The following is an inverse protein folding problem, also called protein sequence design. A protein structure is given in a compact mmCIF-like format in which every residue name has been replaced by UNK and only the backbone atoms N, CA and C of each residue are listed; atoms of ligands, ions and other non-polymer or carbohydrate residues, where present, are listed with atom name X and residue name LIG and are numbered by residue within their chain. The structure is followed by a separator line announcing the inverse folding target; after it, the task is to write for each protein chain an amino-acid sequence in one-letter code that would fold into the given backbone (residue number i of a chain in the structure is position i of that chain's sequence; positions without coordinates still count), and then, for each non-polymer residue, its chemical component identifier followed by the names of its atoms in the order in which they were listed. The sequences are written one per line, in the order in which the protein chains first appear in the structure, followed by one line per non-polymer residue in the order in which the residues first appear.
data_IF_003037230152
#
_entry.id   IF_003037230152
#
_cell.length_a   1.000
_cell.length_b   1.000
_cell.length_c   1.000
_cell.angle_alpha   90.00
_cell.angle_beta   90.00
_cell.angle_gamma   90.00
#
_symmetry.space_group_name_H-M   'P 1'
#
loop_
_entity.id
_entity.type
_entity.pdbx_description
1 polymer ?
#
# COMPACT_ATOMS: atom_id res chain seq x y z
N UNK A 1 -9.92 0.01 -18.78
CA UNK A 1 -8.81 0.34 -18.31
C UNK A 1 -8.03 0.16 -17.53
N UNK A 2 -9.61 -0.23 -16.46
CA UNK A 2 -8.51 -0.91 -14.92
C UNK A 2 -8.66 -2.70 -14.89
N UNK A 3 -8.88 -3.04 -15.90
CA UNK A 3 -9.35 -4.46 -15.69
C UNK A 3 -8.13 -5.55 -15.81
N UNK A 4 -7.07 -4.90 -15.76
CA UNK A 4 -5.65 -5.78 -15.29
C UNK A 4 -5.63 -5.66 -13.98
N UNK A 5 -5.28 -4.68 -13.56
CA UNK A 5 -5.45 -4.44 -11.80
C UNK A 5 -6.89 -5.39 -10.97
N UNK A 6 -8.19 -5.17 -11.38
CA UNK A 6 -8.66 -5.95 -10.97
C UNK A 6 -8.68 -7.63 -10.97
N UNK A 7 -8.02 -7.53 -12.17
CA UNK A 7 -7.89 -9.51 -12.48
C UNK A 7 -6.41 -9.66 -11.64
N UNK A 8 -5.44 -9.11 -11.50
CA UNK A 8 -4.85 -8.80 -10.57
C UNK A 8 -4.90 -9.36 -8.93
N UNK A 9 -5.76 -8.17 -8.44
CA UNK A 9 -6.12 -8.19 -7.48
C UNK A 9 -7.31 -9.36 -6.56
N UNK A 10 -8.23 -9.46 -8.08
CA UNK A 10 -9.13 -10.36 -7.89
C UNK A 10 -8.16 -12.00 -7.64
N UNK A 11 -7.48 -12.80 -8.49
CA UNK A 11 -6.10 -13.29 -8.66
C UNK A 11 -5.76 -13.82 -7.14
N UNK A 12 -5.30 -12.25 -6.69
CA UNK A 12 -4.30 -12.17 -5.24
C UNK A 12 -5.57 -12.57 -4.19
N UNK A 13 -6.33 -12.17 -4.20
CA UNK A 13 -7.84 -12.95 -2.99
C UNK A 13 -7.69 -14.43 -3.35
N UNK A 14 -8.49 -14.36 -4.58
CA UNK A 14 -8.27 -15.85 -4.84
C UNK A 14 -7.84 -17.01 -3.95
N UNK A 15 -6.39 -16.62 -4.41
CA UNK A 15 -5.37 -17.37 -4.07
C UNK A 15 -5.27 -16.99 -2.48
N UNK A 16 -5.36 -16.03 -1.62
CA UNK A 16 -5.59 -15.97 -0.31
C UNK A 16 -6.76 -16.67 0.21
N UNK A 17 -7.87 -16.65 -0.41
CA UNK A 17 -9.04 -17.21 0.13
C UNK A 17 -9.27 -18.81 0.04
N UNK A 18 -8.25 -19.46 -1.46
CA UNK A 18 -8.69 -20.73 -1.46
C UNK A 18 -7.95 -21.42 -0.04
N UNK A 19 -6.87 -20.68 0.44
CA UNK A 19 -5.77 -21.22 1.55
C UNK A 19 -6.92 -21.46 2.88
N UNK A 20 -7.57 -20.51 2.97
CA UNK A 20 -8.45 -20.09 4.36
C UNK A 20 -9.87 -20.23 4.12
N UNK A 21 -10.43 -20.36 3.11
CA UNK A 21 -11.92 -20.53 2.86
C UNK A 21 -12.67 -19.38 3.63
N UNK A 22 -12.06 -18.12 3.87
CA UNK A 22 -13.03 -17.55 4.80
C UNK A 22 -12.76 -15.93 4.62
N UNK A 23 -13.23 -14.84 3.94
CA UNK A 23 -13.87 -13.92 3.26
C UNK A 23 -12.97 -12.87 4.31
N UNK A 24 -12.83 -13.03 5.78
CA UNK A 24 -12.42 -11.94 6.93
C UNK A 24 -11.26 -11.78 6.40
N UNK A 25 -10.26 -13.25 6.51
CA UNK A 25 -9.25 -13.55 6.33
C UNK A 25 -8.47 -13.08 5.39
N UNK A 26 -8.75 -13.40 3.87
CA UNK A 26 -8.63 -12.70 2.48
C UNK A 26 -8.93 -11.25 2.16
N UNK A 27 -9.45 -10.55 3.17
CA UNK A 27 -9.60 -9.35 3.25
C UNK A 27 -8.83 -9.07 3.94
N UNK A 28 -8.61 -9.14 5.21
CA UNK A 28 -7.36 -8.51 6.21
C UNK A 28 -5.88 -8.31 5.71
N UNK A 29 -5.52 -9.78 4.85
CA UNK A 29 -4.44 -10.18 4.52
C UNK A 29 -4.38 -9.17 3.15
N UNK A 30 -4.81 -8.98 2.57
CA UNK A 30 -5.02 -7.72 1.45
C UNK A 30 -4.76 -6.69 1.72
N UNK A 31 -5.36 -6.16 3.11
CA UNK A 31 -5.27 -4.94 3.50
C UNK A 31 -3.67 -4.86 4.53
N UNK A 32 -3.30 -5.59 4.66
CA UNK A 32 -1.29 -5.73 4.97
C UNK A 32 -0.81 -5.41 3.51
N UNK A 33 -0.92 -6.34 2.75
CA UNK A 33 -0.39 -6.49 1.41
C UNK A 33 -0.29 -4.90 0.57
N UNK A 34 -1.44 -4.54 1.10
CA UNK A 34 -1.12 -3.14 0.29
C UNK A 34 -0.41 -1.96 0.81
N UNK A 35 -0.63 -2.24 2.49
CA UNK A 35 0.22 -1.63 3.48
C UNK A 35 1.33 -0.99 3.28
N UNK A 36 1.93 -3.11 3.17
CA UNK A 36 3.33 -3.00 2.82
C UNK A 36 3.74 -2.34 1.59
N UNK A 37 3.09 -2.47 0.82
CA UNK A 37 3.65 -1.65 -0.72
C UNK A 37 3.49 -0.23 -0.52
N UNK A 38 2.98 0.26 -0.08
CA UNK A 38 2.40 1.60 0.18
C UNK A 38 3.38 2.18 1.40
N UNK A 39 3.87 1.82 2.19
CA UNK A 39 4.64 2.13 2.91
C UNK A 39 6.07 2.66 2.70
N UNK A 40 6.89 2.16 2.23
CA UNK A 40 7.82 2.72 1.52
C UNK A 40 7.73 3.79 1.05
N UNK A 41 6.92 3.68 0.03
CA UNK A 41 6.44 5.40 -0.94
C UNK A 41 5.79 6.45 0.37
N UNK A 42 5.09 6.16 1.34
CA UNK A 42 4.58 6.66 2.62
C UNK A 42 6.39 7.51 3.15
N UNK A 43 6.95 6.49 3.61
CA UNK A 43 8.40 7.09 3.84
C UNK A 43 8.82 8.09 3.39
N UNK A 44 9.19 7.82 1.60
CA UNK A 44 10.12 8.29 0.63
C UNK A 44 9.23 10.01 1.09
N UNK A 45 7.99 9.66 0.68
CA UNK A 45 6.91 11.59 0.80
C UNK A 45 7.78 12.36 1.93
N UNK A 46 7.71 11.23 3.23
CA UNK A 46 7.87 12.21 4.54
C UNK A 46 9.07 13.02 4.50
N UNK A 47 9.96 11.86 4.15
CA UNK A 47 11.40 12.31 3.99
C UNK A 47 11.80 13.66 3.22
N UNK A 48 10.95 13.80 1.69
CA UNK A 48 11.04 15.04 1.29
C UNK A 48 10.30 16.01 2.19
N UNK A 49 9.27 16.09 2.65
CA UNK A 49 8.76 17.18 3.65
C UNK A 49 10.11 17.83 4.87
N UNK A 50 10.65 16.74 5.34
CA UNK A 50 11.61 16.93 6.43
C UNK A 50 12.68 17.93 5.70
N UNK A 51 12.86 17.68 4.80
CA UNK A 51 14.26 18.10 3.93
C UNK A 51 13.75 20.13 3.65
N UNK A 52 12.30 19.58 3.18
CA UNK A 52 11.43 21.30 2.90
C UNK A 52 11.83 21.72 3.98
N UNK A 53 11.34 21.15 5.40
CA UNK A 53 11.18 21.69 6.29
C UNK A 53 12.58 22.48 6.99
N UNK A 54 13.76 21.59 6.84
CA UNK A 54 14.65 22.13 6.99
C UNK A 54 15.57 23.38 6.68
N UNK A 55 14.82 23.24 5.19
CA UNK A 55 15.13 24.80 4.33
C UNK A 55 14.43 25.46 4.78
N UNK A 56 13.02 25.70 5.32
CA UNK A 56 12.25 26.73 5.26
C UNK A 56 12.43 27.58 6.38
N UNK A 57 13.39 27.36 7.27
CA UNK A 57 13.97 28.02 8.89
C UNK A 57 14.73 29.20 7.82
N UNK A 58 15.79 28.39 7.00
CA UNK A 58 17.22 29.85 6.54
C UNK A 58 17.01 30.49 5.54
N UNK A 59 15.50 30.37 5.02
CA UNK A 59 14.73 31.46 3.94
C UNK A 59 14.00 32.54 5.00
N UNK A 60 13.96 32.48 6.25
CA UNK A 60 13.33 33.57 7.37
C UNK A 60 14.82 34.54 7.79
#
# INVERSE_FOLDING_TARGET
MFDWLFRGVGWLIAWIYSWSNDYSIAIGSMAIVVMLVITPLTLKSTRGMLEMQRLQPELR
#
